data_IF_639605676000
#
_entry.id   IF_639605676000
#
_cell.length_a   1.000
_cell.length_b   1.000
_cell.length_c   1.000
_cell.angle_alpha   90.00
_cell.angle_beta   90.00
_cell.angle_gamma   90.00
#
_symmetry.space_group_name_H-M   'P 1'
#
loop_
_entity.id
_entity.type
_entity.pdbx_description
1 polymer ?
#
# COMPACT_ATOMS: atom_id res chain seq x y z
N UNK A 1 -8.83 -3.55 -0.28
CA UNK A 1 -8.30 -4.14 -2.16
C UNK A 1 -7.56 -5.36 -1.68
N UNK A 2 -7.82 -6.41 -2.19
CA UNK A 2 -6.88 -8.04 -2.00
C UNK A 2 -6.50 -8.65 -3.14
N UNK A 3 -5.16 -8.26 -3.48
CA UNK A 3 -4.67 -9.07 -5.03
C UNK A 3 -3.91 -10.31 -4.86
N UNK A 4 -4.29 -11.12 -5.51
CA UNK A 4 -3.72 -12.66 -5.29
C UNK A 4 -2.67 -12.23 -5.74
N UNK A 5 -1.39 -13.16 -4.94
CA UNK A 5 -0.18 -13.32 -5.16
C UNK A 5 0.06 -15.08 -5.25
N UNK A 6 -0.80 -15.59 -5.54
CA UNK A 6 -0.63 -17.14 -5.57
C UNK A 6 0.30 -17.25 -6.16
N UNK A 7 -0.32 -17.13 -7.73
CA UNK A 7 0.91 -17.42 -9.13
C UNK A 7 1.65 -17.09 -8.65
N UNK A 8 2.18 -15.89 -8.46
CA UNK A 8 3.84 -15.60 -8.59
C UNK A 8 4.89 -16.54 -6.79
N UNK A 9 3.69 -16.92 -5.71
CA UNK A 9 4.73 -17.62 -4.84
C UNK A 9 4.44 -18.90 -5.11
N UNK A 10 3.44 -19.35 -6.27
CA UNK A 10 3.71 -20.94 -6.40
C UNK A 10 5.01 -20.92 -7.73
N UNK A 11 5.14 -19.70 -8.85
CA UNK A 11 6.16 -19.40 -9.66
C UNK A 11 7.08 -18.90 -9.79
N UNK A 12 8.44 -19.14 -9.89
CA UNK A 12 9.05 -17.89 -9.38
C UNK A 12 9.54 -17.50 -10.39
N UNK A 13 8.96 -17.62 -12.08
CA UNK A 13 9.24 -17.47 -13.17
C UNK A 13 7.99 -16.17 -13.66
N UNK A 14 7.03 -16.02 -12.62
CA UNK A 14 5.63 -15.31 -13.11
C UNK A 14 5.75 -14.32 -12.61
N UNK A 15 5.14 -13.10 -13.17
CA UNK A 15 4.92 -11.74 -12.48
C UNK A 15 3.17 -11.48 -12.53
N UNK A 16 3.15 -10.49 -11.14
CA UNK A 16 1.66 -10.18 -11.21
C UNK A 16 1.58 -8.86 -11.51
N UNK A 17 1.27 -8.62 -12.20
CA UNK A 17 0.61 -7.17 -12.90
C UNK A 17 -0.64 -6.86 -12.83
N UNK A 18 -1.13 -6.03 -11.69
CA UNK A 18 -2.59 -5.42 -11.67
C UNK A 18 -2.38 -4.37 -11.12
N UNK A 19 -3.90 -3.55 -12.16
CA UNK A 19 -3.93 -2.58 -11.98
C UNK A 19 -5.51 -2.02 -11.22
N UNK A 20 -5.47 -1.50 -10.00
CA UNK A 20 -6.91 -1.78 -9.35
C UNK A 20 -6.99 -0.55 -8.89
N UNK A 21 -8.68 -0.42 -9.26
CA UNK A 21 -9.09 1.31 -8.85
C UNK A 21 -9.38 1.32 -7.13
N UNK A 22 -8.22 2.34 -6.84
CA UNK A 22 -8.70 2.70 -5.28
C UNK A 22 -10.22 3.00 -4.90
N UNK A 23 -10.27 2.25 -4.12
CA UNK A 23 -11.82 1.65 -3.29
C UNK A 23 -11.72 2.71 -2.12
N UNK A 24 -11.00 3.56 -1.75
CA UNK A 24 -10.27 4.31 -0.47
C UNK A 24 -10.93 6.00 -0.50
N UNK A 25 -12.09 6.43 -0.38
CA UNK A 25 -13.01 7.48 0.02
C UNK A 25 -12.90 8.65 1.33
N UNK A 26 -12.34 7.71 1.88
CA UNK A 26 -12.01 9.03 3.32
C UNK A 26 -10.50 8.11 4.01
N UNK A 27 -9.64 9.16 4.23
CA UNK A 27 -8.50 8.70 5.50
C UNK A 27 -9.42 9.05 7.05
N UNK A 28 -9.61 7.66 7.89
CA UNK A 28 -9.52 8.04 9.13
C UNK A 28 -8.53 8.11 10.15
N UNK A 29 -8.20 9.68 10.57
CA UNK A 29 -7.03 9.61 11.27
C UNK A 29 -7.74 10.04 13.15
N UNK A 30 -6.97 9.91 13.87
CA UNK A 30 -7.54 10.21 15.12
C UNK A 30 -7.53 11.57 15.31
N UNK A 31 -7.28 12.79 14.31
CA UNK A 31 -7.37 13.94 14.04
C UNK A 31 -8.48 14.52 13.57
N UNK A 32 -9.18 13.01 12.37
CA UNK A 32 -10.74 13.61 12.27
C UNK A 32 -10.22 12.84 11.22
N UNK A 33 -11.41 12.76 9.69
CA UNK A 33 -11.87 12.14 8.33
C UNK A 33 -11.54 13.14 7.37
N UNK A 34 -10.74 13.05 6.48
CA UNK A 34 -10.27 13.59 5.47
C UNK A 34 -11.12 12.67 4.30
N UNK A 35 -12.05 13.88 3.45
CA UNK A 35 -12.35 13.11 1.96
C UNK A 35 -11.24 12.60 1.24
N UNK A 36 -11.48 11.68 0.09
CA UNK A 36 -10.26 11.35 -0.80
C UNK A 36 -11.30 11.88 -1.96
N UNK A 37 -10.89 13.31 -2.73
CA UNK A 37 -11.77 13.75 -3.72
C UNK A 37 -11.29 13.74 -5.05
N UNK A 38 -10.16 12.91 -5.16
CA UNK A 38 -9.39 12.46 -6.02
C UNK A 38 -8.51 11.55 -6.33
N UNK A 39 -8.70 10.07 -7.10
CA UNK A 39 -8.20 9.26 -6.82
C UNK A 39 -7.71 8.45 -8.10
N UNK A 40 -6.54 8.03 -8.61
CA UNK A 40 -5.47 7.44 -9.70
C UNK A 40 -5.88 5.61 -8.97
N UNK A 41 -6.01 5.13 -10.48
CA UNK A 41 -5.51 3.78 -9.89
C UNK A 41 -4.48 3.63 -9.30
N UNK A 42 -4.28 1.72 -8.77
CA UNK A 42 -3.58 1.80 -8.09
C UNK A 42 -2.89 0.32 -8.65
N UNK A 43 -1.17 0.93 -9.47
CA UNK A 43 -1.16 -0.09 -10.30
C UNK A 43 -0.20 -1.44 -9.50
N UNK A 44 -0.38 -2.40 -9.22
CA UNK A 44 0.37 -3.14 -8.27
C UNK A 44 1.37 -4.24 -9.05
N UNK A 45 2.58 -4.39 -9.33
CA UNK A 45 3.77 -5.00 -9.37
C UNK A 45 4.52 -6.13 -8.18
N UNK A 46 3.94 -7.35 -8.46
CA UNK A 46 4.40 -8.62 -7.31
C UNK A 46 5.37 -9.74 -8.38
N UNK A 47 6.84 -9.15 -8.15
CA UNK A 47 7.67 -10.30 -9.30
C UNK A 47 8.69 -10.89 -8.29
N UNK A 48 9.35 -11.89 -8.75
CA UNK A 48 10.44 -12.46 -8.00
C UNK A 48 12.23 -12.34 -7.83
N UNK A 49 12.17 -11.40 -7.50
CA UNK A 49 13.81 -11.00 -7.18
C UNK A 49 15.19 -12.40 -6.62
N UNK A 50 15.98 -12.24 -6.94
CA UNK A 50 17.27 -13.31 -6.83
C UNK A 50 17.00 -13.76 -5.30
N UNK A 51 16.53 -14.89 -5.40
CA UNK A 51 16.44 -15.60 -4.01
C UNK A 51 15.26 -16.32 -3.70
N UNK A 52 14.76 -16.40 -2.63
CA UNK A 52 13.38 -16.53 -1.50
C UNK A 52 12.19 -15.25 -1.26
N UNK A 53 12.94 -14.29 -2.38
CA UNK A 53 12.23 -12.64 -2.25
C UNK A 53 11.51 -12.30 -2.95
N UNK A 54 10.55 -11.75 -2.58
CA UNK A 54 9.56 -11.50 -3.60
C UNK A 54 9.35 -9.87 -3.28
N UNK A 55 9.57 -8.67 -4.58
CA UNK A 55 9.38 -7.34 -4.97
C UNK A 55 8.13 -7.17 -5.41
N UNK A 56 7.37 -6.24 -4.37
CA UNK A 56 6.11 -5.85 -4.49
C UNK A 56 6.30 -3.99 -4.78
N UNK A 57 6.27 -3.74 -6.34
CA UNK A 57 5.39 -2.69 -6.23
C UNK A 57 4.48 -1.82 -5.98
N UNK A 58 3.84 -1.10 -5.80
CA UNK A 58 2.81 0.06 -5.51
C UNK A 58 2.67 1.45 -6.00
N UNK A 59 1.96 2.24 -7.36
CA UNK A 59 2.38 3.31 -7.42
C UNK A 59 0.76 3.57 -7.95
N UNK A 60 0.26 4.72 -7.25
CA UNK A 60 -0.93 5.53 -7.29
C UNK A 60 -0.63 6.83 -6.58
N UNK A 61 -1.71 8.07 -7.04
CA UNK A 61 -1.70 8.93 -6.61
C UNK A 61 -3.30 9.49 -6.45
N UNK A 62 -3.67 10.15 -5.02
CA UNK A 62 -4.42 10.35 -4.61
C UNK A 62 -4.68 11.77 -3.88
N UNK A 63 -5.86 12.83 -4.17
CA UNK A 63 -6.20 13.90 -3.32
C UNK A 63 -6.95 13.95 -2.52
N UNK A 64 -6.18 14.23 -0.91
CA UNK A 64 -7.31 14.65 -0.22
C UNK A 64 -7.60 15.74 0.45
N UNK A 65 -8.30 15.89 0.82
CA UNK A 65 -9.22 17.42 1.21
C UNK A 65 -8.71 17.22 3.14
N UNK A 66 -7.94 18.40 3.56
CA UNK A 66 -6.98 18.63 4.45
C UNK A 66 -7.25 20.11 5.36
N UNK A 67 -8.34 20.02 5.81
CA UNK A 67 -8.41 21.32 6.52
C UNK A 67 -7.33 22.16 7.14
N UNK A 68 -6.88 22.99 6.91
CA UNK A 68 -5.92 23.84 7.10
C UNK A 68 -6.07 24.38 8.86
N UNK A 69 -5.52 24.50 10.06
CA UNK A 69 -5.80 24.59 11.18
C UNK A 69 -5.71 26.14 11.70
N UNK A 70 -5.03 26.79 10.43
CA UNK A 70 -4.91 27.73 10.71
C UNK A 70 -5.77 28.83 9.90
N UNK A 71 -6.24 28.38 8.82
CA UNK A 71 -7.80 28.82 7.94
C UNK A 71 -8.87 28.41 8.58
N UNK A 72 -8.78 27.32 8.68
CA UNK A 72 -10.32 26.84 8.46
C UNK A 72 -10.83 26.09 7.51
N UNK A 73 -10.08 26.45 6.00
CA UNK A 73 -9.98 26.02 4.49
C UNK A 73 -9.76 25.05 4.60
N UNK A 74 -10.52 24.32 3.61
CA UNK A 74 -10.08 22.47 3.05
C UNK A 74 -9.11 22.96 1.78
N UNK A 75 -8.02 22.31 2.25
CA UNK A 75 -6.63 22.32 1.28
C UNK A 75 -6.42 21.29 0.71
N UNK A 76 -6.64 21.24 -0.86
CA UNK A 76 -6.58 19.58 -1.60
C UNK A 76 -4.77 19.47 -1.17
N UNK A 77 -4.58 18.49 -0.68
CA UNK A 77 -3.34 17.53 -0.28
C UNK A 77 -3.12 16.51 -1.98
N UNK A 78 -2.27 16.54 -2.82
CA UNK A 78 -1.87 15.61 -3.57
C UNK A 78 -0.87 14.62 -2.75
N UNK A 79 -0.97 13.21 -2.55
CA UNK A 79 -0.18 12.04 -2.50
C UNK A 79 0.17 11.50 -3.33
N UNK A 80 1.52 11.21 -3.84
CA UNK A 80 2.27 10.44 -4.58
C UNK A 80 2.81 9.61 -4.02
N UNK A 81 1.98 8.26 -4.68
CA UNK A 81 2.45 7.09 -3.00
C UNK A 81 3.02 6.14 -4.33
N UNK A 82 4.68 6.04 -4.25
CA UNK A 82 5.52 5.06 -4.85
C UNK A 82 5.93 4.15 -3.95
N UNK A 83 5.47 3.14 -3.38
CA UNK A 83 6.09 2.24 -2.29
C UNK A 83 6.27 1.01 -3.16
N UNK A 84 7.67 0.55 -2.17
CA UNK A 84 8.30 -0.61 -2.83
C UNK A 84 8.97 -1.42 -2.01
N UNK A 85 7.70 -2.74 -1.53
CA UNK A 85 8.17 -3.62 -0.34
C UNK A 85 9.06 -5.13 -0.94
N UNK A 86 10.09 -5.38 -0.13
CA UNK A 86 10.85 -6.29 -0.21
C UNK A 86 10.40 -7.31 0.82
N UNK A 87 9.69 -8.58 0.62
CA UNK A 87 9.19 -10.27 1.17
C UNK A 87 9.75 -11.00 0.95
N UNK A 88 10.50 -11.60 2.02
CA UNK A 88 11.35 -13.11 2.37
C UNK A 88 10.30 -13.79 2.41
N UNK A 89 10.39 -14.66 1.91
CA UNK A 89 9.30 -16.24 1.34
C UNK A 89 9.88 -16.87 1.74
N UNK A 90 11.18 -17.21 2.24
CA UNK A 90 12.48 -17.78 3.00
C UNK A 90 11.93 -18.01 4.45
N UNK A 91 11.48 -17.14 4.95
CA UNK A 91 11.55 -16.97 6.42
C UNK A 91 10.56 -18.12 7.42
N UNK A 92 11.15 -19.01 8.41
CA UNK A 92 9.60 -19.61 8.93
C UNK A 92 8.90 -18.35 9.76
N UNK A 93 8.23 -19.02 9.94
CA UNK A 93 6.38 -18.01 10.64
C UNK A 93 7.17 -17.72 11.78
N UNK A 94 8.14 -17.66 12.60
CA UNK A 94 8.88 -17.10 13.76
C UNK A 94 9.86 -15.95 13.53
N UNK A 95 10.58 -16.53 12.44
CA UNK A 95 11.43 -15.05 12.37
C UNK A 95 10.90 -13.99 11.66
N UNK A 96 9.20 -13.82 11.00
CA UNK A 96 9.02 -13.07 10.00
C UNK A 96 8.78 -12.18 11.71
N UNK A 97 8.26 -12.61 12.36
CA UNK A 97 7.43 -11.95 13.47
C UNK A 97 7.97 -10.60 14.16
N UNK A 98 9.58 -10.47 14.12
CA UNK A 98 10.28 -9.35 14.69
C UNK A 98 10.69 -8.13 13.50
N UNK A 99 10.73 -8.30 12.69
CA UNK A 99 10.55 -7.37 11.43
C UNK A 99 8.99 -7.39 10.77
N UNK A 100 8.18 -7.67 11.33
CA UNK A 100 6.93 -8.12 10.79
C UNK A 100 6.05 -6.85 11.13
N UNK A 101 6.59 -6.08 12.12
CA UNK A 101 5.78 -4.53 12.04
C UNK A 101 5.14 -3.55 10.79
N UNK A 102 6.08 -3.97 10.03
CA UNK A 102 5.83 -3.33 8.49
C UNK A 102 4.91 -3.82 7.40
N UNK A 103 5.01 -5.55 7.59
CA UNK A 103 4.59 -6.60 6.75
C UNK A 103 2.97 -6.84 6.93
N UNK A 104 1.90 -5.89 7.55
CA UNK A 104 0.87 -6.53 7.83
C UNK A 104 -0.44 -6.39 6.54
N UNK A 105 0.38 -5.96 5.67
CA UNK A 105 -0.16 -5.57 4.32
C UNK A 105 -0.87 -7.17 3.67
N UNK A 106 0.43 -8.31 3.78
CA UNK A 106 0.26 -9.94 2.82
C UNK A 106 -0.64 -10.49 4.39
N UNK A 107 -1.68 -11.13 3.91
CA UNK A 107 -2.31 -12.26 4.59
C UNK A 107 -2.35 -13.52 3.57
N UNK A 108 -1.86 -14.26 3.78
CA UNK A 108 -0.82 -15.80 3.24
C UNK A 108 -0.70 -15.10 1.74
N UNK A 109 -1.63 -15.37 1.05
CA UNK A 109 -1.25 -15.16 -0.30
C UNK A 109 -2.01 -13.91 -1.17
N UNK A 110 -2.98 -12.92 -0.47
CA UNK A 110 -3.69 -11.91 -0.62
C UNK A 110 -2.62 -10.76 0.00
N UNK A 111 -2.37 -10.02 -1.09
CA UNK A 111 -2.15 -8.56 -0.93
C UNK A 111 -2.72 -7.63 -0.76
N UNK A 112 -3.18 -7.13 0.56
CA UNK A 112 -4.03 -6.07 1.28
C UNK A 112 -3.53 -4.37 0.73
N UNK A 113 -4.04 -3.81 -0.55
CA UNK A 113 -3.38 -2.90 -1.04
C UNK A 113 -3.96 -1.10 -0.57
N UNK A 114 -4.79 -1.52 -0.08
CA UNK A 114 -5.73 -0.10 0.94
C UNK A 114 -4.39 0.05 2.11
N UNK A 115 -4.16 -1.23 2.95
CA UNK A 115 -3.12 -0.72 4.15
C UNK A 115 -2.33 -0.33 3.82
N UNK A 116 -1.73 -0.84 2.90
CA UNK A 116 -0.27 -0.48 2.27
C UNK A 116 -0.38 0.87 1.98
N UNK A 117 -1.11 1.03 1.21
CA UNK A 117 -1.29 2.58 0.44
C UNK A 117 -1.90 3.72 2.25
N UNK A 118 -2.13 3.10 2.60
CA UNK A 118 -2.55 3.95 4.15
C UNK A 118 -1.80 3.83 4.79
N UNK A 119 -0.82 2.83 4.78
CA UNK A 119 0.63 3.22 5.83
C UNK A 119 1.65 4.17 5.18
N UNK A 120 1.37 4.36 4.08
CA UNK A 120 2.43 5.32 3.24
C UNK A 120 1.52 6.64 3.26
N UNK A 121 0.38 6.95 3.27
CA UNK A 121 -0.62 7.92 3.20
C UNK A 121 -0.21 8.79 4.80
N UNK A 122 -0.26 7.48 5.57
CA UNK A 122 0.05 8.51 7.28
C UNK A 122 1.78 8.91 7.45
N UNK A 123 2.52 8.76 6.27
CA UNK A 123 4.07 8.70 6.74
C UNK A 123 4.40 10.03 6.08
N UNK A 124 3.65 10.50 4.68
CA UNK A 124 3.37 11.79 4.27
C UNK A 124 2.65 12.16 4.80
N UNK A 125 1.88 12.07 5.82
CA UNK A 125 1.05 13.25 6.14
C UNK A 125 1.50 14.70 6.41
N UNK A 126 0.90 15.77 6.33
CA UNK A 126 1.27 17.31 6.68
C UNK A 126 0.82 17.18 7.91
N UNK A 127 1.17 17.21 9.01
CA UNK A 127 1.31 17.41 10.48
C UNK A 127 1.07 18.91 10.98
#
# INVERSE_FOLDING_TARGET
MLINLSDVLSDQHKTVEETVPLTMEMIHLKSGDYPVVESEPVHVRAEHVKGKELLITADTAITVLIPCDRCLEDVRYDFVINCTKHVDIGLSDAELTEELDESNFIDGYHLDVDKMLFHEILSEWPA
#
